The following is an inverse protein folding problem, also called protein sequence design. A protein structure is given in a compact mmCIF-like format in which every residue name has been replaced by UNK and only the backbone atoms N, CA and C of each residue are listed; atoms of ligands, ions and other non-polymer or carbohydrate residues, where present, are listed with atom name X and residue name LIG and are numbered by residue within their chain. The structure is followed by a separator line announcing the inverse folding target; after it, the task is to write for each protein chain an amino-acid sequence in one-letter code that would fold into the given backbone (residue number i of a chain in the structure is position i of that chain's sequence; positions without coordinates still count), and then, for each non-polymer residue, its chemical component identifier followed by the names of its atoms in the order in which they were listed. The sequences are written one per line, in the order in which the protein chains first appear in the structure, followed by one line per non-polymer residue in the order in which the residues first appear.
data_IF_866364413911
#
_entry.id   IF_866364413911
#
_cell.length_a   1.000
_cell.length_b   1.000
_cell.length_c   1.000
_cell.angle_alpha   90.00
_cell.angle_beta   90.00
_cell.angle_gamma   90.00
#
_symmetry.space_group_name_H-M   'P 1'
#
loop_
_entity.id
_entity.type
_entity.pdbx_description
1 polymer ?
#
# COMPACT_ATOMS: atom_id res chain seq x y z
N UNK A 1 55.17 9.09 15.93
CA UNK A 1 54.92 9.09 14.89
C UNK A 1 53.15 8.41 14.28
N UNK A 2 53.09 9.23 13.54
CA UNK A 2 51.51 9.32 12.97
C UNK A 2 51.28 8.29 12.47
N UNK A 3 50.63 7.24 12.61
CA UNK A 3 50.03 5.62 11.75
C UNK A 3 48.07 5.89 11.88
N UNK A 4 47.89 6.43 12.53
CA UNK A 4 46.47 6.37 12.78
C UNK A 4 45.41 6.95 11.78
N UNK A 5 45.59 7.89 10.82
CA UNK A 5 45.21 8.21 10.16
C UNK A 5 44.69 7.32 8.53
N UNK A 6 45.20 6.81 8.43
CA UNK A 6 45.17 6.14 7.07
C UNK A 6 44.26 4.81 6.92
N UNK A 7 43.57 4.46 8.18
CA UNK A 7 43.08 3.31 8.05
C UNK A 7 41.42 3.51 8.11
N UNK A 8 41.05 4.87 8.10
CA UNK A 8 39.77 5.67 8.21
C UNK A 8 39.26 6.22 6.58
N UNK A 9 40.40 5.96 5.58
CA UNK A 9 40.07 6.48 4.27
C UNK A 9 39.65 5.61 3.59
N UNK A 10 39.61 4.57 3.72
CA UNK A 10 38.67 3.43 2.94
C UNK A 10 37.41 3.07 3.40
N UNK A 11 37.24 3.08 4.56
CA UNK A 11 35.54 3.20 4.83
C UNK A 11 35.30 4.55 5.11
N UNK A 12 35.50 5.67 5.15
CA UNK A 12 34.93 7.35 4.11
C UNK A 12 34.71 6.79 2.79
N UNK A 13 35.41 6.77 1.92
CA UNK A 13 35.52 5.97 0.73
C UNK A 13 34.19 5.30 0.40
N UNK A 14 34.28 4.12 1.09
CA UNK A 14 33.21 3.16 1.06
C UNK A 14 31.74 3.91 1.47
N UNK A 15 31.59 4.58 2.56
CA UNK A 15 30.58 5.37 2.82
C UNK A 15 29.96 6.25 2.10
N UNK A 16 30.94 6.85 1.39
CA UNK A 16 30.71 8.04 0.05
C UNK A 16 30.12 7.48 -0.92
N UNK A 17 30.61 6.30 -1.39
CA UNK A 17 30.31 5.46 -2.45
C UNK A 17 29.20 5.17 -1.65
N UNK A 18 28.50 4.26 -0.78
CA UNK A 18 27.66 4.00 -0.41
C UNK A 18 26.55 5.23 -0.59
N UNK A 19 26.74 6.06 -0.09
CA UNK A 19 26.23 7.48 -0.49
C UNK A 19 26.05 8.48 -1.83
N UNK A 20 27.07 8.02 -2.31
CA UNK A 20 27.27 8.25 -3.51
C UNK A 20 26.58 7.57 -4.34
N UNK A 21 26.35 6.31 -4.45
CA UNK A 21 24.75 5.42 -4.81
C UNK A 21 23.84 5.81 -4.36
N UNK A 22 23.56 6.34 -3.38
CA UNK A 22 22.09 6.77 -2.43
C UNK A 22 21.78 8.00 -3.66
N UNK A 23 22.67 8.80 -3.79
CA UNK A 23 22.66 10.59 -4.49
C UNK A 23 22.36 9.92 -5.79
N UNK A 24 23.18 9.03 -6.76
CA UNK A 24 23.21 8.89 -8.02
C UNK A 24 22.02 8.11 -8.64
N UNK A 25 21.04 7.68 -8.31
CA UNK A 25 19.75 7.59 -8.20
C UNK A 25 18.87 8.42 -8.12
N UNK A 26 19.13 9.93 -7.90
CA UNK A 26 18.14 11.11 -7.05
C UNK A 26 18.56 12.14 -7.96
N UNK A 27 18.93 12.04 -9.25
CA UNK A 27 18.49 13.77 -9.80
C UNK A 27 17.09 13.01 -10.19
N UNK A 28 16.17 13.83 -10.38
CA UNK A 28 14.80 13.87 -10.91
C UNK A 28 15.68 14.06 -12.11
N UNK A 29 15.07 14.07 -13.58
CA UNK A 29 15.38 14.65 -14.68
C UNK A 29 15.35 16.50 -14.30
N UNK A 30 16.30 16.99 -14.82
CA UNK A 30 15.94 18.45 -14.40
C UNK A 30 14.81 19.14 -15.61
N UNK A 31 13.10 18.87 -14.93
CA UNK A 31 12.72 19.89 -15.58
C UNK A 31 12.20 20.80 -14.64
N UNK A 32 13.16 21.47 -13.32
CA UNK A 32 12.97 22.42 -13.02
C UNK A 32 13.30 23.54 -13.14
N UNK A 33 14.11 23.16 -14.34
CA UNK A 33 14.52 24.70 -15.34
C UNK A 33 13.69 24.87 -16.39
N UNK A 34 12.51 24.23 -16.83
CA UNK A 34 11.77 24.12 -17.98
C UNK A 34 10.50 25.64 -17.24
N UNK A 35 10.74 26.87 -18.36
CA UNK A 35 9.62 27.36 -17.78
C UNK A 35 8.14 27.20 -17.93
N UNK A 36 7.22 27.00 -16.94
CA UNK A 36 6.16 27.07 -16.63
C UNK A 36 5.45 27.43 -18.15
N UNK A 37 4.79 26.60 -19.07
CA UNK A 37 3.90 27.12 -20.21
C UNK A 37 3.10 28.06 -19.63
N UNK A 38 2.95 28.96 -20.33
CA UNK A 38 2.10 30.61 -20.60
C UNK A 38 0.51 29.35 -19.97
N UNK A 39 0.38 29.85 -18.85
CA UNK A 39 -1.06 30.11 -18.78
C UNK A 39 -1.95 31.48 -19.07
N UNK A 40 -2.44 31.11 -20.22
CA UNK A 40 -3.07 32.64 -20.78
C UNK A 40 -4.14 32.86 -19.49
N UNK A 41 -4.47 34.23 -19.75
CA UNK A 41 -4.68 35.20 -18.91
C UNK A 41 -6.32 34.18 -18.51
N UNK A 42 -5.87 34.02 -16.48
CA UNK A 42 -6.60 33.54 -15.84
C UNK A 42 -7.82 33.12 -16.76
N UNK A 43 -8.36 31.96 -16.87
CA UNK A 43 -9.85 31.17 -17.57
C UNK A 43 -10.70 31.47 -16.09
N UNK A 44 -11.51 32.30 -16.36
CA UNK A 44 -12.45 32.41 -15.88
C UNK A 44 -13.64 30.96 -15.37
N UNK A 45 -13.50 29.52 -14.75
CA UNK A 45 -13.29 28.56 -15.13
C UNK A 45 -12.92 27.73 -13.78
N UNK A 46 -13.86 26.92 -13.25
CA UNK A 46 -13.36 26.20 -11.99
C UNK A 46 -12.74 24.73 -12.64
N UNK A 47 -12.67 24.62 -13.93
CA UNK A 47 -11.87 23.35 -14.21
C UNK A 47 -10.36 23.55 -14.50
N UNK A 48 -10.07 22.64 -13.83
CA UNK A 48 -8.74 22.25 -13.78
C UNK A 48 -8.13 22.29 -15.55
N UNK A 49 -7.25 22.70 -15.68
CA UNK A 49 -6.53 22.82 -17.05
C UNK A 49 -5.87 21.54 -18.06
N UNK A 50 -6.22 20.22 -17.11
CA UNK A 50 -5.95 18.77 -17.48
C UNK A 50 -6.66 18.27 -17.76
N UNK A 51 -7.05 17.79 -19.14
CA UNK A 51 -8.13 16.49 -19.20
C UNK A 51 -7.66 15.07 -18.81
N UNK A 52 -7.75 14.72 -17.55
CA UNK A 52 -7.47 13.79 -16.62
C UNK A 52 -8.31 11.97 -17.82
N UNK A 53 -9.38 13.02 -17.96
CA UNK A 53 -10.30 11.57 -18.92
C UNK A 53 -9.09 11.44 -20.22
N UNK A 54 -8.16 12.46 -21.23
CA UNK A 54 -7.38 12.14 -22.23
C UNK A 54 -6.28 11.44 -21.57
N UNK A 55 -6.13 11.95 -20.47
CA UNK A 55 -4.17 11.40 -20.05
C UNK A 55 -5.12 9.97 -19.63
N UNK A 56 -6.00 9.57 -18.66
CA UNK A 56 -6.30 7.93 -18.58
C UNK A 56 -6.37 7.71 -19.62
N UNK A 57 -6.84 7.57 -20.94
CA UNK A 57 -7.30 7.49 -22.58
C UNK A 57 -5.89 7.19 -22.68
N UNK A 58 -4.67 7.52 -22.38
CA UNK A 58 -3.41 7.40 -23.21
C UNK A 58 -3.09 8.15 -24.15
N UNK A 59 -4.11 9.77 -24.55
CA UNK A 59 -4.02 10.47 -25.06
C UNK A 59 -2.59 11.56 -25.49
N UNK A 60 -1.50 11.01 -26.27
CA UNK A 60 -0.01 11.67 -26.01
C UNK A 60 -0.37 13.08 -25.94
N UNK A 61 -1.27 13.70 -26.64
CA UNK A 61 -1.00 15.23 -26.75
C UNK A 61 -1.30 15.77 -24.84
N UNK A 62 -2.58 15.21 -24.81
CA UNK A 62 -3.17 15.45 -22.77
C UNK A 62 -1.96 14.74 -21.86
N UNK A 63 -1.52 13.84 -22.16
CA UNK A 63 -0.48 13.61 -21.62
C UNK A 63 0.65 14.15 -21.23
N UNK A 64 1.67 14.30 -22.32
CA UNK A 64 2.57 15.61 -23.02
C UNK A 64 2.40 17.06 -21.87
N UNK A 65 0.91 17.47 -22.44
CA UNK A 65 0.48 18.70 -21.45
C UNK A 65 0.60 18.30 -19.89
N UNK A 66 -0.42 17.20 -19.49
CA UNK A 66 -0.19 17.27 -18.20
C UNK A 66 0.91 17.09 -17.88
N UNK A 67 2.09 16.40 -18.26
CA UNK A 67 3.32 16.21 -17.68
C UNK A 67 4.09 17.49 -17.30
N UNK A 68 3.76 18.59 -18.08
CA UNK A 68 4.68 19.50 -17.80
C UNK A 68 3.94 20.20 -16.35
N UNK A 69 2.61 20.01 -16.11
CA UNK A 69 2.36 21.07 -14.82
C UNK A 69 2.39 20.49 -13.41
N UNK A 70 3.24 19.40 -13.23
CA UNK A 70 3.80 18.51 -11.82
C UNK A 70 4.52 19.34 -11.14
N UNK A 71 4.91 20.80 -11.51
CA UNK A 71 5.68 21.52 -10.70
C UNK A 71 5.03 22.92 -11.14
N UNK A 72 4.10 23.12 -12.01
CA UNK A 72 3.64 24.66 -12.01
C UNK A 72 2.26 24.58 -11.59
N UNK A 73 1.80 23.91 -11.41
CA UNK A 73 0.17 24.40 -10.42
C UNK A 73 1.19 24.69 -8.95
N UNK A 74 0.99 25.82 -8.16
CA UNK A 74 1.09 25.88 -7.12
C UNK A 74 0.35 25.28 -6.47
N UNK A 75 0.73 24.52 -5.21
CA UNK A 75 0.50 23.21 -4.58
C UNK A 75 -0.15 24.08 -3.06
N UNK A 76 -1.15 24.38 -2.56
CA UNK A 76 -1.02 24.42 -1.41
C UNK A 76 -2.08 23.53 -0.77
N UNK A 77 -0.99 22.73 -0.01
CA UNK A 77 -1.56 21.25 0.94
C UNK A 77 -2.28 21.94 1.65
N UNK A 78 -2.99 20.97 2.26
CA UNK A 78 -3.80 20.94 3.94
C UNK A 78 -2.86 20.61 4.90
N UNK A 79 -2.83 21.26 6.12
CA UNK A 79 -2.04 21.29 6.90
C UNK A 79 -2.90 20.17 8.08
N UNK A 80 -2.36 19.15 8.81
CA UNK A 80 -2.77 18.98 9.65
C UNK A 80 -3.67 19.09 10.71
N UNK A 81 -3.35 20.62 10.59
CA UNK A 81 -4.40 22.08 11.98
C UNK A 81 -5.83 22.12 10.91
N UNK A 82 -5.81 22.16 9.69
CA UNK A 82 -6.79 22.42 8.81
C UNK A 82 -7.32 21.24 8.72
N UNK A 83 -7.09 19.65 9.20
CA UNK A 83 -8.15 18.60 9.19
C UNK A 83 -8.63 18.91 10.54
N UNK A 84 -7.95 19.13 11.33
CA UNK A 84 -8.24 19.17 13.36
C UNK A 84 -9.61 20.01 12.80
N UNK A 85 -9.17 21.43 12.57
CA UNK A 85 -10.65 22.64 12.45
C UNK A 85 -11.24 21.97 11.29
N UNK A 86 -11.33 21.71 10.72
CA UNK A 86 -12.44 21.31 9.50
C UNK A 86 -13.31 19.93 9.85
N UNK A 87 -12.78 19.23 11.29
CA UNK A 87 -13.22 17.55 11.24
C UNK A 87 -14.01 17.80 13.06
N UNK A 88 -14.03 18.94 13.81
CA UNK A 88 -14.74 19.50 14.54
C UNK A 88 -16.55 19.42 14.42
N UNK A 89 -16.66 20.03 12.74
CA UNK A 89 -18.05 19.61 12.20
C UNK A 89 -18.25 18.17 11.36
N UNK A 90 -18.65 17.03 11.87
CA UNK A 90 -18.15 16.21 10.80
C UNK A 90 -19.45 15.96 9.91
N UNK A 91 -20.54 16.54 9.80
CA UNK A 91 -21.30 16.71 8.93
C UNK A 91 -20.94 17.65 7.67
N UNK A 92 -20.19 18.51 8.12
CA UNK A 92 -19.68 19.67 7.22
C UNK A 92 -18.42 18.91 6.36
N UNK A 93 -17.72 18.06 7.56
CA UNK A 93 -16.21 17.39 6.88
C UNK A 93 -17.13 16.44 5.70
N UNK A 94 -17.72 15.38 6.37
CA UNK A 94 -18.17 14.17 5.30
C UNK A 94 -18.76 15.13 4.18
N UNK A 95 -19.74 15.61 4.02
CA UNK A 95 -20.13 16.76 3.33
C UNK A 95 -19.50 17.21 2.14
N UNK A 96 -18.22 17.84 2.53
CA UNK A 96 -17.28 18.91 2.15
C UNK A 96 -15.96 17.78 1.32
N UNK A 97 -15.36 16.90 2.39
CA UNK A 97 -14.37 16.32 1.76
C UNK A 97 -14.61 15.15 0.48
N UNK A 98 -15.74 14.99 0.18
CA UNK A 98 -16.40 13.80 -0.67
C UNK A 98 -16.88 12.35 -0.41
N UNK A 99 -17.43 12.49 0.78
CA UNK A 99 -17.77 11.30 1.17
C UNK A 99 -19.39 11.02 0.82
N UNK A 100 -19.94 11.77 -0.34
CA UNK A 100 -20.95 11.84 -0.65
C UNK A 100 -20.83 10.55 -1.57
N UNK A 101 -20.88 9.62 -1.08
CA UNK A 101 -20.75 8.48 -2.37
C UNK A 101 -22.19 8.37 -2.57
N UNK A 102 -21.91 7.40 -3.82
CA UNK A 102 -23.59 6.82 -4.65
C UNK A 102 -23.90 6.28 -3.89
N UNK A 103 -25.34 5.50 -4.02
CA UNK A 103 -25.86 4.44 -3.21
C UNK A 103 -24.80 3.15 -2.80
N UNK A 104 -24.99 2.43 -2.30
CA UNK A 104 -24.13 0.47 -1.80
C UNK A 104 -25.00 0.19 -2.04
N UNK A 105 -25.15 -0.93 -2.89
CA UNK A 105 -25.90 -2.36 -3.14
C UNK A 105 -25.63 -2.93 -2.26
N UNK A 106 -26.96 -4.06 -1.81
CA UNK A 106 -27.01 -4.83 -1.62
C UNK A 106 -25.80 -5.89 -1.26
N UNK A 107 -25.29 -5.95 -2.43
CA UNK A 107 -24.56 -6.76 -3.04
C UNK A 107 -22.94 -6.21 -2.19
N UNK A 108 -22.24 -5.12 -2.18
CA UNK A 108 -21.87 -4.49 -1.09
C UNK A 108 -22.09 -4.50 0.39
N UNK A 109 -23.19 -4.54 0.97
CA UNK A 109 -23.92 -4.35 1.94
C UNK A 109 -23.70 -5.74 2.64
N UNK A 110 -23.68 -6.98 1.86
CA UNK A 110 -23.45 -7.90 2.73
C UNK A 110 -22.02 -8.97 2.52
N UNK A 111 -21.61 -7.55 2.00
CA UNK A 111 -19.47 -8.26 1.86
C UNK A 111 -18.62 -7.22 2.35
N UNK A 112 -19.01 -7.16 3.87
CA UNK A 112 -17.97 -5.79 4.18
C UNK A 112 -16.29 -6.48 4.01
N UNK A 113 -15.56 -5.70 3.92
CA UNK A 113 -14.21 -5.58 4.22
C UNK A 113 -13.69 -4.76 5.15
N UNK A 114 -12.55 -5.75 5.70
CA UNK A 114 -11.80 -4.65 6.82
C UNK A 114 -10.18 -4.35 6.00
N UNK A 115 -10.03 -2.88 6.73
CA UNK A 115 -8.98 -2.46 5.46
C UNK A 115 -7.94 -1.68 7.07
N UNK A 116 -6.85 -2.48 6.76
CA UNK A 116 -5.85 -1.30 7.41
C UNK A 116 -5.28 -0.49 6.71
N UNK A 117 -4.54 0.60 7.48
CA UNK A 117 -3.77 1.61 7.08
C UNK A 117 -2.72 2.00 7.42
N UNK A 118 -1.15 2.02 7.04
CA UNK A 118 -0.19 1.85 7.84
C UNK A 118 0.45 2.93 7.58
N UNK A 119 1.03 4.49 8.49
CA UNK A 119 0.86 6.11 7.73
C UNK A 119 1.80 6.41 8.56
N UNK A 120 2.32 7.48 8.59
CA UNK A 120 3.35 8.28 9.22
C UNK A 120 3.56 9.30 8.99
N UNK A 121 3.29 10.28 7.59
CA UNK A 121 2.94 11.36 7.81
C UNK A 121 1.98 11.66 6.36
N UNK A 122 1.92 12.66 5.94
CA UNK A 122 1.08 13.47 4.65
C UNK A 122 -0.58 13.10 4.59
N UNK A 123 -0.93 13.73 6.07
CA UNK A 123 -2.42 13.42 6.14
C UNK A 123 -3.45 13.80 4.96
N UNK A 124 -3.00 14.69 4.19
CA UNK A 124 -3.78 14.91 2.94
C UNK A 124 -4.02 14.02 2.27
N UNK A 125 -3.02 13.02 1.63
CA UNK A 125 -2.50 11.78 1.20
C UNK A 125 -3.50 10.54 1.38
N UNK A 126 -3.16 10.66 3.04
CA UNK A 126 -3.95 9.59 3.51
C UNK A 126 -5.91 9.48 3.31
N UNK A 127 -6.17 11.16 3.79
CA UNK A 127 -7.27 11.36 3.44
C UNK A 127 -8.00 10.84 2.32
N UNK A 128 -7.19 11.55 1.47
CA UNK A 128 -7.85 10.89 0.10
C UNK A 128 -8.16 9.66 -0.57
N UNK A 129 -7.11 8.50 0.22
CA UNK A 129 -7.06 7.38 -0.25
C UNK A 129 -8.16 7.11 0.71
N UNK A 130 -8.77 7.33 2.33
CA UNK A 130 -9.81 6.80 2.87
C UNK A 130 -11.31 7.23 2.00
N UNK A 131 -10.91 8.44 1.27
CA UNK A 131 -12.06 8.64 0.61
C UNK A 131 -12.70 7.93 -0.40
N UNK A 132 -11.36 7.89 -1.53
CA UNK A 132 -11.44 6.69 -2.17
C UNK A 132 -12.04 5.28 -2.23
N UNK A 133 -11.90 4.82 -0.87
CA UNK A 133 -11.94 3.30 -0.62
C UNK A 133 -13.32 3.22 0.81
N UNK A 134 -13.81 4.28 1.28
CA UNK A 134 -14.82 4.64 1.92
C UNK A 134 -15.78 4.13 1.80
N UNK A 135 -16.41 3.18 2.46
CA UNK A 135 -18.01 3.01 2.84
C UNK A 135 -18.23 2.67 4.01
N UNK A 136 -20.00 2.67 4.27
CA UNK A 136 -20.29 2.12 5.49
C UNK A 136 -20.42 1.10 6.39
N UNK A 137 -20.52 0.17 5.29
CA UNK A 137 -20.33 -1.08 5.76
C UNK A 137 -19.24 -1.63 5.94
N UNK A 138 -18.34 -1.30 5.67
CA UNK A 138 -16.61 -1.83 5.65
C UNK A 138 -16.11 -1.12 7.17
N UNK A 139 -14.74 -2.13 6.95
CA UNK A 139 -13.79 -1.63 8.64
C UNK A 139 -12.62 -0.61 8.44
N UNK A 140 -11.96 0.19 8.85
CA UNK A 140 -11.06 0.61 8.83
C UNK A 140 -10.27 0.96 9.96
N UNK A 141 -9.26 0.42 10.00
CA UNK A 141 -8.33 0.45 11.25
C UNK A 141 -6.74 1.51 10.28
N UNK A 142 -6.49 2.78 11.74
CA UNK A 142 -5.28 3.50 10.85
C UNK A 142 -4.29 3.22 12.20
N UNK A 143 -3.48 2.80 11.67
CA UNK A 143 -2.10 2.89 12.35
C UNK A 143 -1.17 3.72 11.77
N UNK A 144 -1.09 5.05 12.92
CA UNK A 144 0.21 5.79 12.92
C UNK A 144 0.90 5.61 13.66
N UNK A 145 2.40 6.13 12.65
CA UNK A 145 3.20 5.35 13.60
C UNK A 145 4.02 6.01 14.99
N UNK A 146 4.24 5.85 16.06
CA UNK A 146 4.25 5.76 17.35
C UNK A 146 5.21 7.47 17.28
N UNK A 147 5.88 7.55 16.33
CA UNK A 147 7.07 8.26 16.23
C UNK A 147 6.80 9.56 15.47
N UNK A 148 5.56 9.59 14.97
CA UNK A 148 5.09 10.65 13.50
C UNK A 148 5.17 12.17 14.65
N UNK A 149 4.55 13.02 13.92
CA UNK A 149 4.08 14.53 14.74
C UNK A 149 2.88 14.32 15.44
N UNK A 150 2.76 14.44 16.51
CA UNK A 150 1.54 14.59 17.69
C UNK A 150 0.41 16.01 16.62
N UNK A 151 0.35 16.04 15.61
CA UNK A 151 -0.29 16.74 14.93
C UNK A 151 -1.05 15.55 14.10
N UNK A 152 0.12 15.22 13.23
CA UNK A 152 -0.41 14.18 12.69
C UNK A 152 -1.24 12.88 13.06
N UNK A 153 -0.74 12.52 14.36
CA UNK A 153 -1.72 11.90 15.51
C UNK A 153 -3.45 12.55 15.48
N UNK A 154 -2.95 13.97 16.17
CA UNK A 154 -4.39 14.47 16.36
C UNK A 154 -5.43 15.01 15.07
N UNK A 155 -4.63 14.66 13.97
CA UNK A 155 -5.52 15.20 12.55
C UNK A 155 -6.09 13.91 12.31
N UNK A 156 -5.20 12.55 12.20
CA UNK A 156 -5.94 11.40 12.29
C UNK A 156 -7.17 10.89 12.80
N UNK A 157 -7.22 11.15 14.27
CA UNK A 157 -7.86 10.94 15.02
C UNK A 157 -9.50 11.85 15.18
N UNK A 158 -9.09 12.95 14.37
CA UNK A 158 -9.94 14.04 14.44
C UNK A 158 -10.89 13.63 13.41
N UNK A 159 -10.20 12.72 12.14
CA UNK A 159 -10.65 12.32 10.50
C UNK A 159 -11.68 11.26 10.95
N UNK A 160 -11.41 9.85 11.76
CA UNK A 160 -11.56 8.76 12.36
C UNK A 160 -12.80 9.45 12.82
N UNK A 161 -13.01 10.10 14.21
CA UNK A 161 -13.75 10.72 15.07
C UNK A 161 -15.30 11.20 14.15
N UNK A 162 -14.97 11.17 12.91
CA UNK A 162 -16.11 11.44 12.04
C UNK A 162 -16.72 10.44 11.30
N UNK A 163 -16.60 8.98 11.29
CA UNK A 163 -16.85 7.67 10.91
C UNK A 163 -17.22 6.44 12.28
N UNK A 164 -18.19 6.21 12.14
CA UNK A 164 -18.46 5.09 12.82
C UNK A 164 -17.82 3.52 12.80
N UNK A 165 -16.86 3.47 11.64
CA UNK A 165 -16.61 2.72 11.11
C UNK A 165 -14.77 2.70 11.20
N UNK A 166 -14.35 3.82 10.84
CA UNK A 166 -13.31 3.95 11.14
C UNK A 166 -12.51 4.52 12.18
N UNK A 167 -11.36 4.20 12.68
CA UNK A 167 -10.87 4.17 14.08
C UNK A 167 -9.52 3.91 14.04
N UNK A 168 -8.55 4.88 14.79
CA UNK A 168 -7.00 4.54 15.27
C UNK A 168 -6.87 3.06 16.14
N UNK A 169 -6.04 2.76 15.71
CA UNK A 169 -5.53 1.53 16.06
C UNK A 169 -5.22 1.50 17.95
N UNK A 170 -5.72 1.08 18.89
CA UNK A 170 -5.40 0.85 20.54
C UNK A 170 -4.22 1.27 20.48
N UNK A 171 -3.53 0.50 20.07
CA UNK A 171 -1.69 0.25 19.93
C UNK A 171 -0.85 0.84 19.19
N UNK A 172 -0.51 1.83 19.59
CA UNK A 172 0.77 2.34 18.17
C UNK A 172 1.79 1.92 18.90
N UNK A 173 2.45 1.69 17.26
CA UNK A 173 4.08 1.18 17.68
C UNK A 173 5.13 1.99 16.99
N UNK A 174 5.93 2.01 17.45
CA UNK A 174 7.19 3.14 17.04
C UNK A 174 7.91 2.02 15.81
N UNK A 175 7.96 2.35 14.16
CA UNK A 175 7.85 1.24 13.02
C UNK A 175 9.15 1.44 12.58
N UNK A 176 10.12 0.29 12.86
CA UNK A 176 11.74 0.18 12.40
C UNK A 176 11.55 -0.55 11.05
N UNK A 177 12.29 0.04 9.59
CA UNK A 177 12.29 -0.66 8.80
C UNK A 177 12.88 -2.19 8.64
N UNK A 178 12.20 -2.84 8.02
CA UNK A 178 12.60 -4.34 8.01
C UNK A 178 12.61 -5.10 9.49
N UNK A 179 12.43 -4.37 10.52
CA UNK A 179 12.57 -5.15 11.75
C UNK A 179 10.70 -5.81 12.13
N UNK A 180 10.92 -6.04 13.52
CA UNK A 180 9.50 -6.90 13.57
C UNK A 180 8.42 -5.93 13.78
N UNK A 181 8.82 -4.34 14.48
CA UNK A 181 7.64 -3.34 14.85
C UNK A 181 6.93 -3.09 13.63
N UNK A 182 7.33 -3.30 11.90
CA UNK A 182 6.25 -3.28 10.86
C UNK A 182 5.59 -4.67 10.73
N UNK A 183 5.57 -5.43 11.15
CA UNK A 183 4.61 -6.71 11.25
C UNK A 183 3.97 -6.46 12.82
N UNK A 184 4.34 -5.61 13.71
CA UNK A 184 3.52 -5.61 14.48
C UNK A 184 2.68 -4.54 14.79
N UNK A 185 2.76 -3.30 14.02
CA UNK A 185 1.89 -2.49 13.66
C UNK A 185 1.02 -3.26 12.79
N UNK A 186 0.96 -3.87 12.17
CA UNK A 186 0.05 -4.48 10.92
C UNK A 186 -0.85 -5.11 12.29
N UNK A 187 0.12 -5.75 12.68
CA UNK A 187 -1.00 -6.78 13.57
C UNK A 187 -1.57 -6.23 14.50
N UNK A 188 -1.24 -4.69 15.24
CA UNK A 188 -2.08 -4.49 16.19
C UNK A 188 -3.44 -3.82 15.42
N UNK A 189 -3.22 -3.29 14.34
CA UNK A 189 -4.70 -2.64 13.27
C UNK A 189 -5.75 -4.19 13.27
N UNK A 190 -4.69 -5.41 12.92
CA UNK A 190 -5.58 -6.63 12.75
C UNK A 190 -6.42 -7.25 13.66
N UNK A 191 -5.90 -7.16 14.90
CA UNK A 191 -6.47 -7.31 16.20
C UNK A 191 -7.45 -6.62 16.62
N UNK A 192 -7.74 -5.33 16.54
CA UNK A 192 -8.71 -4.36 16.28
C UNK A 192 -9.83 -4.62 15.77
N UNK A 193 -9.60 -4.95 14.02
CA UNK A 193 -10.33 -5.45 13.33
C UNK A 193 -11.10 -7.03 13.14
N UNK A 194 -10.58 -7.46 14.08
CA UNK A 194 -10.93 -8.27 14.20
C UNK A 194 -11.87 -8.58 15.40
N UNK A 195 -11.94 -7.74 16.57
CA UNK A 195 -12.40 -7.55 17.98
C UNK A 195 -13.44 -6.80 18.05
N UNK A 196 -13.73 -6.27 16.67
CA UNK A 196 -14.48 -4.65 16.71
C UNK A 196 -16.20 -5.44 16.73
N UNK A 197 -16.43 -6.35 16.39
CA UNK A 197 -17.94 -7.15 16.69
C UNK A 197 -18.30 -7.01 14.98
N UNK A 198 -17.91 -6.47 13.93
CA UNK A 198 -18.42 -6.75 12.78
C UNK A 198 -18.04 -7.61 11.75
N UNK A 199 -18.57 -8.62 11.16
CA UNK A 199 -18.09 -9.80 10.80
C UNK A 199 -17.88 -9.41 8.88
N UNK A 200 -16.39 -9.46 8.97
CA UNK A 200 -16.36 -8.87 7.45
C UNK A 200 -15.83 -10.19 6.98
N UNK A 201 -15.89 -10.03 5.83
CA UNK A 201 -15.44 -11.21 4.59
C UNK A 201 -14.15 -11.11 4.12
N UNK A 202 -13.63 -10.45 3.85
CA UNK A 202 -11.77 -10.10 3.26
C UNK A 202 -10.94 -8.99 4.21
N UNK A 203 -10.20 -9.33 4.37
CA UNK A 203 -9.38 -8.17 5.31
C UNK A 203 -7.79 -7.48 3.41
N UNK A 204 -8.03 -6.58 3.75
CA UNK A 204 -6.58 -5.90 2.67
C UNK A 204 -5.79 -4.85 3.60
N UNK A 205 -5.20 -5.28 3.56
CA UNK A 205 -3.87 -4.08 4.52
C UNK A 205 -3.28 -2.98 3.08
N UNK A 206 -2.83 -1.60 4.04
CA UNK A 206 -2.54 -0.79 2.63
C UNK A 206 -1.47 0.00 3.80
N UNK A 207 -0.92 0.91 2.66
CA UNK A 207 -0.07 1.94 3.52
C UNK A 207 -0.34 3.18 2.77
N UNK A 208 0.15 4.58 3.42
CA UNK A 208 -0.23 5.92 3.04
C UNK A 208 0.54 6.33 1.66
N UNK A 209 0.92 5.28 0.89
CA UNK A 209 1.31 5.72 -0.36
C UNK A 209 0.62 4.93 -1.52
N UNK A 210 -0.67 4.64 -1.72
CA UNK A 210 -1.22 3.40 -2.14
C UNK A 210 -2.72 4.37 -2.90
N UNK A 211 -3.03 3.88 -3.86
CA UNK A 211 -4.36 4.26 -4.62
C UNK A 211 -5.04 3.12 -5.12
N UNK A 212 -6.48 2.96 -4.65
CA UNK A 212 -7.43 1.64 -5.48
C UNK A 212 -7.31 2.26 -6.77
N UNK A 213 -7.19 1.02 -7.93
CA UNK A 213 -6.90 0.49 -8.83
C UNK A 213 -8.63 -0.23 -9.65
N UNK A 214 -9.24 -0.51 -8.75
CA UNK A 214 -10.82 -0.93 -8.65
C UNK A 214 -12.12 -0.01 -7.27
N UNK A 215 -12.95 0.26 -8.02
CA UNK A 215 -14.03 0.64 -6.85
C UNK A 215 -14.72 -1.05 -6.07
N UNK A 216 -15.16 -0.42 -4.83
CA UNK A 216 -15.67 -0.69 -3.95
C UNK A 216 -16.75 -2.12 -4.17
N UNK A 217 -17.37 -1.83 -5.38
CA UNK A 217 -18.18 -2.79 -6.09
C UNK A 217 -17.84 -3.97 -6.73
N UNK A 218 -16.53 -2.84 -7.92
CA UNK A 218 -15.52 -4.29 -8.60
C UNK A 218 -14.45 -4.92 -7.58
N UNK A 219 -13.89 -4.32 -6.14
CA UNK A 219 -13.15 -4.93 -5.16
C UNK A 219 -14.26 -6.22 -4.58
N UNK A 220 -15.59 -6.11 -4.05
CA UNK A 220 -16.53 -6.99 -3.64
C UNK A 220 -16.61 -8.34 -4.69
N UNK A 221 -16.96 -7.59 -5.80
CA UNK A 221 -16.85 -8.76 -7.23
C UNK A 221 -15.88 -10.06 -7.27
N UNK A 222 -14.70 -9.11 -7.51
CA UNK A 222 -13.09 -9.63 -7.54
C UNK A 222 -12.91 -10.67 -6.30
N UNK A 223 -13.28 -9.73 -5.22
CA UNK A 223 -13.05 -11.01 -3.83
C UNK A 223 -14.26 -12.38 -3.86
N UNK A 224 -15.71 -12.20 -4.15
CA UNK A 224 -16.37 -13.15 -4.19
C UNK A 224 -15.86 -14.59 -5.08
N UNK A 225 -15.24 -13.86 -6.43
CA UNK A 225 -14.34 -14.62 -7.24
C UNK A 225 -13.61 -15.39 -6.57
N UNK A 226 -12.87 -15.07 -5.45
CA UNK A 226 -11.90 -15.87 -5.10
C UNK A 226 -12.67 -17.06 -3.99
N UNK A 227 -13.83 -17.03 -3.77
CA UNK A 227 -14.48 -18.73 -3.43
C UNK A 227 -13.57 -18.67 -2.16
N UNK A 228 -12.76 -17.70 -1.30
CA UNK A 228 -12.45 -18.17 0.34
C UNK A 228 -10.54 -18.52 -0.46
N UNK A 229 -10.19 -18.25 -1.62
CA UNK A 229 -8.62 -18.63 -1.64
C UNK A 229 -8.31 -16.89 -1.10
N UNK A 230 -6.67 -17.42 -1.04
CA UNK A 230 -5.81 -15.70 -0.61
C UNK A 230 -5.11 -15.52 -1.41
N UNK A 231 -4.98 -13.94 -1.57
CA UNK A 231 -4.28 -13.39 -3.00
C UNK A 231 -2.71 -12.51 -2.27
N UNK A 232 -2.20 -13.84 -1.86
CA UNK A 232 -1.26 -13.39 -1.29
C UNK A 232 0.14 -14.21 -2.09
N UNK A 233 1.28 -13.27 -2.14
CA UNK A 233 2.58 -13.29 -2.90
C UNK A 233 3.04 -14.78 -1.93
N UNK A 234 4.12 -14.59 -2.88
CA UNK A 234 5.34 -15.97 -2.14
C UNK A 234 6.10 -16.77 -2.93
N UNK A 235 7.22 -16.84 -2.00
CA UNK A 235 8.41 -17.76 -3.12
C UNK A 235 9.01 -18.51 -1.63
N UNK A 236 9.40 -19.84 -2.18
CA UNK A 236 10.15 -20.54 -1.48
C UNK A 236 11.29 -20.54 -1.86
N UNK A 237 11.46 -20.82 -3.02
CA UNK A 237 12.92 -20.93 -3.92
C UNK A 237 13.90 -19.79 -3.71
N UNK A 238 13.22 -18.76 -3.73
CA UNK A 238 13.60 -17.17 -4.00
C UNK A 238 14.58 -16.43 -2.82
N UNK A 239 14.03 -16.67 -1.66
CA UNK A 239 14.09 -15.99 -0.44
C UNK A 239 15.09 -15.72 -0.44
N UNK A 240 15.67 -14.58 0.82
CA UNK A 240 17.13 -14.83 1.05
C UNK A 240 17.27 -15.16 2.29
N UNK A 241 17.84 -16.49 2.04
CA UNK A 241 17.75 -17.53 3.26
C UNK A 241 18.90 -16.71 4.37
N UNK A 242 19.88 -15.76 4.62
CA UNK A 242 20.20 -15.32 5.28
C UNK A 242 19.76 -14.22 6.18
N UNK A 243 18.30 -13.96 5.63
CA UNK A 243 17.71 -13.07 6.94
C UNK A 243 16.88 -13.80 7.33
N UNK A 244 16.03 -15.26 7.09
CA UNK A 244 15.86 -16.20 8.29
C UNK A 244 16.39 -16.59 9.25
N UNK A 245 17.94 -17.23 8.69
CA UNK A 245 18.77 -18.13 8.87
C UNK A 245 19.71 -17.69 10.57
N UNK A 246 19.50 -16.41 11.07
CA UNK A 246 20.33 -15.77 11.99
C UNK A 246 19.38 -14.74 12.64
N UNK A 247 19.82 -14.58 13.89
CA UNK A 247 19.13 -13.80 14.59
C UNK A 247 19.88 -11.99 14.18
N UNK A 248 18.21 -11.18 14.15
CA UNK A 248 18.37 -9.69 13.98
C UNK A 248 18.32 -8.97 15.17
N UNK A 249 18.86 -7.68 15.49
CA UNK A 249 18.46 -7.16 16.52
C UNK A 249 18.15 -5.53 15.58
N UNK A 250 17.92 -4.50 16.92
CA UNK A 250 17.94 -3.57 16.34
C UNK A 250 18.69 -3.08 15.07
N UNK A 251 18.57 -1.83 14.33
CA UNK A 251 18.93 -1.33 13.04
C UNK A 251 19.64 -2.03 12.01
N UNK A 252 18.88 -3.34 12.46
CA UNK A 252 18.87 -4.17 11.32
C UNK A 252 20.29 -5.06 11.26
N UNK A 253 20.75 -4.98 12.75
CA UNK A 253 22.12 -5.19 12.74
C UNK A 253 21.65 -7.09 13.04
N UNK A 254 22.58 -8.16 11.97
CA UNK A 254 22.97 -9.28 11.45
C UNK A 254 23.71 -9.88 12.43
N UNK A 255 23.15 -11.25 13.52
CA UNK A 255 24.39 -11.28 14.43
C UNK A 255 25.18 -12.92 14.15
N UNK A 256 25.81 -13.81 14.37
CA UNK A 256 26.47 -14.81 14.19
C UNK A 256 25.42 -15.82 14.45
N UNK A 257 24.65 -15.83 15.64
CA UNK A 257 23.84 -16.72 16.22
C UNK A 257 22.47 -17.16 15.67
N UNK A 258 22.74 -18.38 14.81
CA UNK A 258 21.92 -19.55 14.04
C UNK A 258 20.55 -19.02 14.92
N UNK A 259 19.48 -18.89 13.90
CA UNK A 259 17.92 -19.18 14.43
C UNK A 259 17.71 -20.51 14.71
N UNK A 260 16.82 -21.05 15.70
CA UNK A 260 16.53 -22.73 16.07
C UNK A 260 15.91 -22.87 14.89
N UNK A 261 15.53 -24.51 14.89
CA UNK A 261 14.36 -24.92 14.06
C UNK A 261 12.92 -24.09 13.59
N UNK A 262 12.48 -23.77 12.52
CA UNK A 262 11.45 -23.22 12.18
C UNK A 262 10.10 -24.64 13.17
N UNK A 263 9.26 -24.16 13.84
CA UNK A 263 8.29 -24.75 14.52
C UNK A 263 7.20 -25.17 13.77
N UNK A 264 6.71 -26.28 14.05
CA UNK A 264 5.69 -26.78 13.09
C UNK A 264 5.77 -27.07 11.79
N UNK A 265 7.06 -27.50 11.41
CA UNK A 265 7.58 -28.04 9.89
C UNK A 265 7.08 -26.72 8.97
N UNK A 266 6.96 -25.66 9.86
CA UNK A 266 6.45 -24.25 8.57
C UNK A 266 7.41 -24.44 7.50
N UNK A 267 7.62 -24.20 6.39
CA UNK A 267 8.42 -23.88 4.90
C UNK A 267 8.30 -22.74 4.54
N UNK A 268 9.25 -21.86 5.39
CA UNK A 268 9.56 -20.42 5.29
C UNK A 268 9.45 -20.15 3.87
N UNK A 269 8.08 -18.97 3.59
CA UNK A 269 7.98 -18.00 2.19
C UNK A 269 8.54 -16.75 2.44
N UNK A 270 9.04 -16.10 1.25
CA UNK A 270 9.04 -14.71 0.97
C UNK A 270 8.00 -14.15 0.18
N UNK A 271 7.75 -12.78 0.70
CA UNK A 271 6.86 -12.58 -0.47
C UNK A 271 6.59 -11.21 0.00
N UNK A 272 5.44 -10.00 -0.71
CA UNK A 272 5.00 -8.99 -0.72
C UNK A 272 4.36 -9.06 0.55
N UNK A 273 4.65 -7.77 2.02
CA UNK A 273 3.70 -7.13 2.73
C UNK A 273 2.45 -7.47 2.44
N UNK A 274 2.16 -6.91 1.33
CA UNK A 274 0.38 -6.83 0.89
C UNK A 274 -0.20 -7.66 0.84
N UNK A 275 -1.20 -8.10 1.11
CA UNK A 275 -2.26 -9.39 0.77
C UNK A 275 -3.69 -8.95 1.38
N UNK A 276 -4.65 -9.68 0.20
CA UNK A 276 -6.39 -9.92 0.72
C UNK A 276 -6.06 -11.35 0.79
N UNK A 277 -6.63 -11.54 2.10
CA UNK A 277 -6.91 -12.46 3.16
C UNK A 277 -8.07 -12.81 3.85
N UNK A 278 -8.86 -13.87 3.81
CA UNK A 278 -10.10 -14.47 4.12
C UNK A 278 -10.11 -13.76 5.96
N UNK A 279 -11.04 -14.04 6.17
CA UNK A 279 -11.43 -13.44 7.95
C UNK A 279 -10.74 -14.99 8.71
N UNK A 280 -10.86 -16.06 7.84
CA UNK A 280 -10.95 -16.90 8.68
C UNK A 280 -9.22 -17.35 8.46
N UNK A 281 -8.49 -16.84 7.86
CA UNK A 281 -7.08 -17.18 7.26
C UNK A 281 -6.46 -16.04 8.89
N UNK A 282 -7.21 -14.82 8.93
CA UNK A 282 -6.96 -13.04 9.60
C UNK A 282 -7.40 -14.66 11.43
N UNK A 283 -7.91 -15.22 12.11
CA UNK A 283 -8.05 -15.80 13.08
C UNK A 283 -6.76 -16.79 13.00
N UNK A 284 -6.61 -17.49 12.23
CA UNK A 284 -5.68 -18.60 12.69
C UNK A 284 -4.22 -18.03 12.64
N UNK A 285 -4.21 -16.73 11.93
CA UNK A 285 -2.69 -16.02 12.13
C UNK A 285 -2.51 -15.36 13.81
N UNK A 286 -4.02 -15.11 14.36
CA UNK A 286 -4.17 -14.58 15.47
C UNK A 286 -4.31 -15.58 16.48
N UNK A 287 -5.09 -16.34 16.14
CA UNK A 287 -5.56 -17.64 17.10
C UNK A 287 -4.89 -18.72 17.59
N UNK A 288 -4.48 -19.39 16.86
CA UNK A 288 -3.72 -20.41 16.06
C UNK A 288 -2.54 -20.73 16.95
N UNK A 289 -2.40 -21.86 17.68
CA UNK A 289 -0.95 -21.96 18.69
C UNK A 289 0.31 -21.99 17.37
N UNK A 290 0.00 -22.75 16.58
CA UNK A 290 1.12 -22.83 15.45
C UNK A 290 1.44 -21.20 14.81
N UNK A 291 0.64 -20.23 14.26
CA UNK A 291 0.98 -19.42 14.18
C UNK A 291 1.80 -18.76 14.43
N UNK A 292 0.89 -18.37 16.17
CA UNK A 292 1.80 -17.75 17.19
C UNK A 292 3.30 -18.16 17.59
N UNK A 293 3.62 -19.50 17.32
CA UNK A 293 4.88 -20.13 17.79
C UNK A 293 5.66 -19.50 16.53
N UNK A 294 4.81 -19.43 15.07
CA UNK A 294 5.89 -19.12 13.62
C UNK A 294 6.18 -17.26 13.91
N UNK A 295 5.26 -16.94 14.64
CA UNK A 295 5.04 -15.22 15.35
C UNK A 295 6.45 -15.11 16.04
N UNK A 296 6.66 -15.81 16.97
CA UNK A 296 7.50 -15.56 18.31
C UNK A 296 8.82 -15.99 17.37
N UNK A 297 8.82 -17.09 16.69
CA UNK A 297 10.22 -17.38 16.19
C UNK A 297 10.79 -16.39 14.91
N UNK A 298 9.71 -15.68 14.68
CA UNK A 298 9.91 -15.08 13.26
C UNK A 298 9.90 -13.30 14.11
N UNK A 299 10.35 -13.04 15.61
CA UNK A 299 10.35 -11.39 16.34
C UNK A 299 11.91 -10.71 15.88
N UNK A 300 12.66 -12.10 15.80
CA UNK A 300 14.73 -11.34 15.33
C UNK A 300 14.86 -12.11 13.88
N UNK A 301 13.96 -11.79 13.41
CA UNK A 301 14.30 -12.10 11.66
C UNK A 301 14.53 -10.29 10.74
N UNK A 302 15.05 -10.86 9.82
CA UNK A 302 14.54 -9.51 8.89
C UNK A 302 13.87 -9.66 8.13
N UNK A 303 12.96 -8.75 7.99
CA UNK A 303 11.83 -8.51 7.71
C UNK A 303 10.60 -9.04 7.43
N UNK A 304 9.98 -9.38 8.71
CA UNK A 304 9.26 -11.03 9.09
C UNK A 304 8.09 -10.15 8.36
N UNK A 305 7.31 -8.87 8.25
CA UNK A 305 6.43 -8.37 7.43
C UNK A 305 6.47 -8.71 6.06
N UNK A 306 7.45 -9.39 5.42
CA UNK A 306 7.35 -10.31 4.30
C UNK A 306 7.71 -11.54 4.51
N UNK A 307 7.31 -12.24 5.30
CA UNK A 307 7.96 -13.97 5.60
C UNK A 307 6.01 -14.06 6.77
N UNK A 308 5.95 -13.54 7.37
CA UNK A 308 4.38 -14.20 8.01
C UNK A 308 2.95 -14.79 7.00
N UNK A 309 2.74 -13.53 6.26
CA UNK A 309 1.48 -13.69 6.28
C UNK A 309 1.80 -14.81 4.55
N UNK A 310 3.07 -14.40 3.81
CA UNK A 310 3.48 -15.25 2.72
C UNK A 310 3.47 -17.14 3.45
N UNK A 311 4.26 -16.91 4.65
CA UNK A 311 5.01 -18.30 4.89
C UNK A 311 3.41 -19.35 5.57
N UNK A 312 2.21 -18.42 6.21
CA UNK A 312 1.42 -19.10 6.22
C UNK A 312 0.01 -19.33 5.44
N UNK A 313 0.28 -18.88 4.29
CA UNK A 313 -0.34 -18.71 3.11
C UNK A 313 0.35 -20.01 1.86
N UNK A 314 1.22 -20.25 2.04
CA UNK A 314 2.18 -21.44 1.30
C UNK A 314 2.27 -22.68 2.33
N UNK A 315 1.45 -22.66 3.13
CA UNK A 315 1.89 -23.91 3.80
C UNK A 315 0.69 -24.89 3.69
N UNK A 316 0.00 -24.92 3.17
CA UNK A 316 -1.32 -25.92 2.41
C UNK A 316 -1.24 -26.87 3.19
N UNK A 317 -0.19 -27.92 4.02
CA UNK A 317 -0.33 -29.04 4.71
C UNK A 317 -0.44 -28.87 6.03
N UNK A 318 -0.69 -27.43 6.57
CA UNK A 318 -1.55 -27.47 7.86
C UNK A 318 -2.26 -26.72 7.71
N UNK A 319 -3.24 -27.51 6.52
CA UNK A 319 -4.67 -26.77 6.74
C UNK A 319 -5.06 -25.40 7.33
N UNK A 320 -3.92 -24.37 6.60
CA UNK A 320 -4.45 -22.92 6.84
C UNK A 320 -5.24 -22.42 6.08
N UNK A 321 -6.56 -21.53 6.64
CA UNK A 321 -7.70 -21.29 5.68
C UNK A 321 -7.59 -20.48 4.28
N UNK A 322 -7.63 -20.84 3.11
CA UNK A 322 -7.44 -20.29 2.04
C UNK A 322 -6.03 -20.26 1.61
N UNK A 323 -5.28 -21.01 2.32
CA UNK A 323 -4.03 -21.49 1.69
C UNK A 323 -3.91 -21.61 0.07
N UNK A 324 -3.18 -21.54 -0.54
CA UNK A 324 -2.72 -21.93 -2.10
C UNK A 324 -2.11 -23.43 -1.82
N UNK A 325 -2.73 -24.34 -2.74
CA UNK A 325 -2.35 -25.53 -2.62
C UNK A 325 -0.98 -25.71 -3.95
N UNK A 326 -1.17 -24.78 -5.25
CA UNK A 326 -0.38 -24.85 -5.64
C UNK A 326 1.08 -24.44 -5.56
N UNK A 327 2.01 -24.31 -6.78
CA UNK A 327 3.12 -24.04 -6.60
C UNK A 327 3.40 -22.45 -6.27
N UNK A 328 3.74 -22.08 -4.99
CA UNK A 328 3.65 -20.44 -4.66
C UNK A 328 4.84 -19.74 -5.95
N UNK A 329 6.08 -20.23 -6.39
CA UNK A 329 7.05 -19.48 -7.13
C UNK A 329 6.50 -19.76 -8.57
N UNK A 330 5.08 -20.43 -8.73
CA UNK A 330 4.26 -20.08 -9.91
C UNK A 330 3.11 -18.80 -9.82
N UNK A 331 2.61 -18.82 -8.74
CA UNK A 331 1.45 -18.20 -8.56
C UNK A 331 1.27 -16.82 -9.17
N UNK A 332 0.50 -16.27 -9.63
CA UNK A 332 0.21 -14.64 -9.97
C UNK A 332 -0.24 -14.43 -8.38
N UNK A 333 0.16 -13.40 -8.20
CA UNK A 333 -0.94 -12.14 -7.02
C UNK A 333 -1.32 -10.60 -7.91
N UNK A 334 -2.57 -10.22 -7.26
CA UNK A 334 -3.41 -8.64 -8.11
C UNK A 334 -3.55 -8.14 -7.03
N UNK A 335 -2.69 -8.17 -5.43
CA UNK A 335 -3.07 -7.11 -4.32
C UNK A 335 -2.38 -6.06 -4.79
N UNK A 336 -1.48 -5.52 -5.83
CA UNK A 336 -0.53 -4.64 -5.94
C UNK A 336 -0.21 -4.32 -7.08
N UNK A 337 -0.40 -3.56 -8.00
CA UNK A 337 0.66 -2.88 -9.10
C UNK A 337 1.98 -2.57 -8.33
N UNK A 338 3.16 -3.00 -8.53
CA UNK A 338 4.25 -2.26 -8.30
C UNK A 338 5.25 -2.43 -9.42
N UNK A 339 6.13 -1.42 -9.94
CA UNK A 339 7.15 -1.05 -10.84
C UNK A 339 8.38 -1.43 -9.95
N UNK A 340 8.99 -2.45 -10.47
CA UNK A 340 10.15 -2.70 -9.81
C UNK A 340 11.14 -2.55 -11.26
N UNK A 341 12.64 -1.53 -10.20
CA UNK A 341 13.54 -1.53 -11.36
C UNK A 341 14.15 -2.48 -12.13
N UNK A 342 14.24 -3.32 -11.29
CA UNK A 342 15.20 -4.70 -11.43
C UNK A 342 14.66 -5.66 -12.52
N UNK A 343 13.10 -5.49 -12.64
CA UNK A 343 12.57 -6.29 -13.63
C UNK A 343 11.84 -5.89 -14.69
N UNK A 344 11.76 -4.68 -14.76
CA UNK A 344 11.21 -3.78 -16.15
C UNK A 344 12.02 -2.43 -16.50
N UNK A 345 13.59 -2.17 -16.28
CA UNK A 345 14.75 -1.43 -16.80
C UNK A 345 14.19 -0.03 -16.11
N UNK A 346 15.07 0.76 -16.58
CA UNK A 346 14.97 2.62 -16.46
C UNK A 346 14.14 3.25 -17.43
N UNK A 347 13.43 2.96 -18.31
CA UNK A 347 12.42 3.11 -18.92
C UNK A 347 10.94 3.18 -18.67
N UNK A 348 10.34 2.45 -17.77
CA UNK A 348 9.56 1.56 -17.49
C UNK A 348 8.91 2.95 -16.25
N UNK A 349 9.30 3.69 -15.80
CA UNK A 349 9.22 4.40 -14.93
C UNK A 349 8.85 6.10 -14.95
N UNK A 350 7.99 7.00 -15.60
CA UNK A 350 8.05 8.14 -16.15
C UNK A 350 8.09 8.75 -14.95
N UNK A 351 7.77 8.41 -13.53
CA UNK A 351 7.61 9.06 -12.74
C UNK A 351 9.28 9.09 -11.92
N UNK A 352 9.81 9.00 -10.99
CA UNK A 352 10.83 8.62 -9.92
C UNK A 352 10.92 7.08 -9.46
N UNK A 353 12.44 6.93 -9.50
CA UNK A 353 12.71 5.85 -8.65
C UNK A 353 13.08 6.02 -7.29
N UNK A 354 12.23 5.50 -6.24
CA UNK A 354 12.99 5.81 -5.01
C UNK A 354 12.90 4.03 -4.56
N UNK A 355 14.58 3.98 -3.69
CA UNK A 355 14.57 2.72 -3.64
C UNK A 355 14.14 1.40 -4.60
N UNK A 356 14.43 1.47 -5.80
CA UNK A 356 14.26 0.70 -6.99
C UNK A 356 12.69 0.07 -6.94
N UNK A 357 11.57 1.26 -6.12
CA UNK A 357 10.53 0.97 -6.42
C UNK A 357 10.46 2.18 -7.40
N UNK A 358 9.32 2.61 -8.90
CA UNK A 358 8.54 3.55 -9.00
C UNK A 358 7.16 4.28 -8.30
N UNK A 359 8.16 5.19 -8.44
CA UNK A 359 6.70 6.24 -7.67
C UNK A 359 6.12 6.86 -9.12
N UNK A 360 4.79 6.46 -9.32
CA UNK A 360 4.72 6.53 -10.75
C UNK A 360 4.45 7.96 -10.63
N UNK A 361 4.54 9.35 -12.27
CA UNK A 361 3.93 9.82 -12.64
C UNK A 361 2.85 9.65 -13.90
N UNK A 362 2.54 11.16 -14.43
CA UNK A 362 1.67 11.38 -14.85
C UNK A 362 1.63 10.28 -16.66
N UNK A 363 2.89 10.27 -17.01
CA UNK A 363 2.86 9.70 -18.04
C UNK A 363 2.75 7.74 -18.14
N UNK A 364 3.02 7.74 -16.41
CA UNK A 364 2.59 5.72 -16.23
C UNK A 364 1.07 6.16 -16.28
N UNK A 365 0.12 6.54 -15.69
CA UNK A 365 -1.28 6.74 -15.54
C UNK A 365 -1.99 5.45 -16.77
N UNK A 366 -2.14 5.98 -18.04
CA UNK A 366 -2.84 5.18 -18.85
C UNK A 366 -2.12 3.80 -18.96
N UNK A 367 -1.02 3.32 -18.75
CA UNK A 367 -0.37 1.93 -18.23
C UNK A 367 -1.41 1.49 -17.17
N UNK A 368 -2.39 2.21 -16.65
CA UNK A 368 -2.89 1.40 -15.56
C UNK A 368 -4.14 1.24 -15.26
N UNK A 369 -4.62 1.81 -16.50
CA UNK A 369 -6.22 1.48 -16.95
C UNK A 369 -6.06 -0.05 -17.42
N UNK A 370 -7.25 -0.75 -17.06
CA UNK A 370 -7.35 -2.21 -17.34
C UNK A 370 -6.31 -3.57 -17.02
N UNK A 371 -5.72 -2.66 -15.99
CA UNK A 371 -4.84 -3.35 -15.04
C UNK A 371 -5.69 -4.31 -14.19
N UNK A 372 -5.21 -5.64 -13.70
CA UNK A 372 -5.95 -6.44 -12.95
C UNK A 372 -5.47 -6.09 -11.35
N UNK A 373 -4.24 -5.30 -10.96
CA UNK A 373 -4.02 -5.53 -9.58
C UNK A 373 -5.59 -4.43 -9.12
N UNK A 374 -5.26 -4.55 -7.77
CA UNK A 374 -6.68 -3.93 -7.23
C UNK A 374 -6.35 -2.43 -6.55
N UNK A 375 -5.21 -2.33 -5.99
CA UNK A 375 -4.43 -1.04 -5.85
C UNK A 375 -2.86 -0.82 -6.19
N UNK A 376 -2.72 0.06 -6.32
CA UNK A 376 -0.81 0.31 -7.04
C UNK A 376 0.03 1.29 -6.17
N UNK A 377 0.59 1.12 -6.22
CA UNK A 377 2.45 1.22 -4.97
C UNK A 377 3.10 1.71 -6.30
N UNK A 378 3.65 2.91 -5.92
CA UNK A 378 3.52 4.30 -5.44
C UNK A 378 3.17 5.45 -5.86
N UNK A 379 2.49 5.96 -5.30
CA UNK A 379 2.00 7.62 -5.75
C UNK A 379 2.17 8.29 -4.19
N UNK A 380 2.77 9.62 -5.12
CA UNK A 380 3.07 10.41 -3.86
C UNK A 380 2.74 11.71 -4.41
N UNK A 381 1.75 12.53 -3.70
CA UNK A 381 0.99 13.55 -3.90
C UNK A 381 2.08 14.59 -3.94
N UNK A 382 3.08 14.77 -3.06
CA UNK A 382 3.99 15.61 -3.36
C UNK A 382 5.21 15.46 -4.61
N UNK A 383 5.43 14.55 -4.89
CA UNK A 383 6.06 14.68 -6.14
C UNK A 383 5.43 14.72 -7.48
N UNK A 384 4.03 14.36 -7.66
CA UNK A 384 3.83 14.47 -8.85
C UNK A 384 1.63 14.83 -8.71
N UNK A 385 1.72 15.50 -8.21
CA UNK A 385 -0.19 16.18 -7.66
C UNK A 385 -0.82 15.92 -9.16
N UNK A 386 -0.83 15.84 -10.37
CA UNK A 386 -0.78 15.76 -11.19
C UNK A 386 -1.90 14.47 -11.76
N UNK A 387 -0.62 13.68 -11.58
CA UNK A 387 -0.85 11.77 -11.13
C UNK A 387 -1.79 11.83 -10.64
N UNK A 388 -1.67 11.95 -8.94
CA UNK A 388 -2.40 11.77 -8.09
C UNK A 388 -4.04 12.40 -8.52
N UNK A 389 -4.14 13.49 -8.92
CA UNK A 389 -5.50 13.93 -9.61
C UNK A 389 -6.17 13.29 -10.42
N UNK A 390 -4.73 13.09 -11.29
CA UNK A 390 -5.92 12.26 -12.65
C UNK A 390 -6.09 10.99 -12.27
N UNK A 391 -5.73 10.02 -11.67
CA UNK A 391 -5.75 9.21 -11.10
C UNK A 391 -7.22 9.01 -9.65
N UNK A 392 -6.99 9.95 -9.41
CA UNK A 392 -8.58 9.98 -8.49
C UNK A 392 -9.48 10.44 -8.93
N UNK A 393 -9.85 11.60 -9.93
CA UNK A 393 -10.53 11.58 -10.29
C UNK A 393 -11.01 10.40 -11.59
N UNK A 394 -10.52 9.98 -12.02
CA UNK A 394 -10.42 8.53 -12.99
C UNK A 394 -11.45 7.42 -12.02
N UNK A 395 -10.64 7.14 -10.63
CA UNK A 395 -11.56 6.42 -9.81
C UNK A 395 -12.98 7.12 -9.44
N UNK A 396 -13.17 8.00 -8.99
CA UNK A 396 -14.43 8.62 -8.89
C UNK A 396 -15.23 8.53 -9.85
N UNK A 397 -15.15 9.16 -11.16
CA UNK A 397 -15.79 8.53 -12.18
C UNK A 397 -16.28 7.20 -12.36
N UNK A 398 -15.41 6.47 -12.49
CA UNK A 398 -16.14 4.49 -12.06
C UNK A 398 -16.67 4.29 -10.93
N UNK A 399 -16.62 5.27 -10.18
CA UNK A 399 -17.30 4.82 -8.55
C UNK A 399 -18.46 5.60 -8.89
N UNK A 400 -18.87 6.20 -9.17
CA UNK A 400 -20.28 7.16 -9.98
C UNK A 400 -21.08 6.50 -10.86
N UNK A 401 -20.13 5.98 -12.21
CA UNK A 401 -20.71 5.10 -12.75
C UNK A 401 -21.25 4.19 -12.67
N UNK A 402 -20.97 2.85 -11.17
CA UNK A 402 -21.18 1.98 -10.89
C UNK A 402 -21.61 0.73 -11.72
N UNK A 403 -20.64 1.16 -12.49
CA UNK A 403 -20.18 -0.02 -14.18
C UNK A 403 -19.51 -1.18 -13.62
N UNK A 404 -20.27 -2.42 -14.22
CA UNK A 404 -19.09 -3.81 -13.97
C UNK A 404 -18.64 -4.11 -15.13
N UNK A 405 -19.25 -2.77 -16.60
CA UNK A 405 -19.08 -3.41 -17.79
C UNK A 405 -17.47 -3.92 -18.31
N UNK A 406 -16.45 -3.45 -17.15
CA UNK A 406 -14.91 -3.78 -17.73
C UNK A 406 -14.60 -4.40 -17.12
N UNK A 407 -15.18 -5.12 -15.83
CA UNK A 407 -14.56 -5.94 -15.20
C UNK A 407 -15.07 -7.22 -15.86
N UNK A 408 -13.04 -7.66 -16.02
CA UNK A 408 -13.17 -9.23 -16.21
C UNK A 408 -13.42 -10.22 -15.15
N UNK A 409 -14.60 -10.52 -14.87
CA UNK A 409 -14.65 -11.07 -13.44
C UNK A 409 -14.13 -12.87 -13.40
N UNK A 410 -14.12 -13.14 -15.22
CA UNK A 410 -13.89 -14.44 -15.35
C UNK A 410 -12.46 -14.90 -15.21
N UNK A 411 -11.42 -13.32 -14.97
CA UNK A 411 -9.74 -13.67 -14.94
C UNK A 411 -9.52 -14.10 -13.77
N UNK A 412 -10.30 -13.45 -12.83
CA UNK A 412 -9.93 -13.55 -11.25
C UNK A 412 -10.49 -14.92 -10.75
N UNK A 413 -11.92 -15.04 -11.20
CA UNK A 413 -12.51 -16.94 -10.90
C UNK A 413 -11.68 -18.10 -11.41
N UNK A 414 -10.78 -17.35 -12.73
CA UNK A 414 -9.73 -18.61 -13.02
C UNK A 414 -8.37 -18.71 -12.69
N UNK A 415 -7.95 -17.91 -11.68
CA UNK A 415 -6.81 -17.76 -11.07
C UNK A 415 -6.54 -19.13 -10.05
N UNK A 416 -5.68 -19.91 -10.18
CA UNK A 416 -5.45 -20.49 -9.73
C UNK A 416 -5.88 -21.18 -7.98
N UNK A 417 -5.07 -19.88 -7.38
CA UNK A 417 -5.36 -19.86 -6.09
C UNK A 417 -6.98 -19.61 -5.53
N UNK A 418 -7.79 -19.23 -6.51
CA UNK A 418 -9.35 -19.20 -6.50
C UNK A 418 -9.85 -20.46 -6.18
N UNK A 419 -8.79 -21.18 -7.20
CA UNK A 419 -9.55 -22.72 -7.40
C UNK A 419 -9.27 -23.72 -6.18
N UNK A 420 -7.75 -23.42 -6.60
CA UNK A 420 -6.99 -24.18 -5.69
C UNK A 420 -6.17 -24.25 -4.44
N UNK A 421 -7.26 -23.99 -3.59
CA UNK A 421 -6.89 -23.50 -1.56
C UNK A 421 -7.51 -24.37 -0.71
N UNK A 422 -6.99 -24.99 0.40
CA UNK A 422 -7.41 -25.15 1.26
C UNK A 422 -9.03 -24.58 2.05
#
# INVERSE_FOLDING_TARGET
MSTGLLQWLPRLLAMLLLWGLFFLVSTPPSFQDKPCPYLGPALPSKRSPIDCAAVMSGDEAAVDAASQYPWCIPRHPMRDDDFITAAQDCESFVRHRGYNLPEVTQEEKDFPIAFSMLMYENVEQFERLLTAIYRPQNLYCIHVDAKSLRSTHNAVQAIASCFPNVFVAARLVDIHWGEFSLLDAELSCVRDLFDHGMTWKYYINLTGREFPLKTNRELVEILKSYQGGNDVDGTLHKRPILWTKYVWRTENWRTSVEKGPVPHNFLIAKGSTHVAVTRDFIDYALNDPRAQDLLEWMKDIRAPDEHFFPTLNHNPHLNVPGAYKGDPDLKWFFNRYKLWWNEKGTDACAGQWVRFICNLGVRDLPALVGTKPLFVNKLRLEQDPVAFHCLEQWHRNRTAAASLSDLELNFYAKRDFALNHV
#
